data_IF_997685603178
#
_entry.id   IF_997685603178
#
_cell.length_a   1.000
_cell.length_b   1.000
_cell.length_c   1.000
_cell.angle_alpha   90.00
_cell.angle_beta   90.00
_cell.angle_gamma   90.00
#
_symmetry.space_group_name_H-M   'P 1'
#
loop_
_entity.id
_entity.type
_entity.pdbx_description
1 polymer ?
#
# COMPACT_ATOMS: atom_id res chain seq x y z
N UNK A 1 19.86 22.14 -29.82
CA UNK A 1 21.20 23.41 -28.45
C UNK A 1 19.97 23.92 -27.66
N UNK A 2 18.80 24.51 -28.11
CA UNK A 2 18.01 25.19 -26.80
C UNK A 2 16.71 24.19 -25.79
N UNK A 3 16.78 22.94 -26.51
CA UNK A 3 16.32 22.14 -25.91
C UNK A 3 17.23 21.00 -24.54
N UNK A 4 18.94 21.15 -25.00
CA UNK A 4 19.18 20.58 -23.78
C UNK A 4 19.77 21.78 -22.83
N UNK A 5 20.13 23.16 -23.24
CA UNK A 5 20.01 24.55 -22.34
C UNK A 5 18.76 24.35 -21.76
N UNK A 6 17.37 24.23 -21.86
CA UNK A 6 16.37 24.78 -21.02
C UNK A 6 16.24 23.68 -20.02
N UNK A 7 16.93 22.28 -20.60
CA UNK A 7 17.15 21.09 -19.54
C UNK A 7 18.33 21.21 -18.29
N UNK A 8 19.33 22.19 -18.88
CA UNK A 8 20.13 22.52 -17.91
C UNK A 8 19.90 23.33 -17.23
N UNK A 9 19.06 24.45 -17.63
CA UNK A 9 18.59 25.26 -16.84
C UNK A 9 17.34 24.82 -15.76
N UNK A 10 16.86 23.93 -16.17
CA UNK A 10 15.90 22.83 -15.39
C UNK A 10 16.45 22.06 -14.19
N UNK A 11 17.88 21.55 -14.49
CA UNK A 11 18.64 20.88 -13.88
C UNK A 11 19.29 21.55 -12.69
N UNK A 12 20.00 22.84 -13.27
CA UNK A 12 20.71 23.75 -12.22
C UNK A 12 19.46 24.91 -11.34
N UNK A 13 18.01 25.06 -11.82
CA UNK A 13 17.32 25.40 -10.46
C UNK A 13 16.47 24.07 -9.84
N UNK A 14 16.69 23.18 -10.22
CA UNK A 14 16.09 21.74 -9.20
C UNK A 14 17.47 21.55 -8.34
N UNK A 15 18.59 21.55 -8.62
CA UNK A 15 19.91 21.82 -7.78
C UNK A 15 20.01 23.12 -7.25
N UNK A 16 19.15 23.98 -7.20
CA UNK A 16 18.73 25.13 -6.17
C UNK A 16 17.67 24.81 -5.02
N UNK A 17 16.64 23.83 -6.12
CA UNK A 17 15.33 23.71 -4.66
C UNK A 17 15.43 22.24 -4.21
N UNK A 18 17.11 21.74 -4.03
CA UNK A 18 17.47 20.13 -3.18
C UNK A 18 16.79 21.05 -1.99
N UNK A 19 15.92 21.83 -1.32
CA UNK A 19 15.60 22.14 -0.12
C UNK A 19 14.64 20.83 0.55
N UNK A 20 15.17 19.93 0.98
CA UNK A 20 14.29 18.42 2.31
C UNK A 20 12.70 19.41 1.56
N UNK A 21 12.29 18.07 0.91
CA UNK A 21 10.47 18.23 0.84
C UNK A 21 9.98 17.76 2.42
N UNK A 22 10.83 17.87 3.40
CA UNK A 22 9.41 18.37 4.38
C UNK A 22 9.26 19.73 4.76
N UNK A 23 8.29 20.55 4.27
CA UNK A 23 7.50 21.58 4.59
C UNK A 23 8.48 23.03 4.11
N UNK A 24 7.73 23.12 3.06
CA UNK A 24 8.34 24.46 2.42
C UNK A 24 7.11 25.34 3.64
N UNK A 25 7.56 26.61 4.18
CA UNK A 25 7.18 27.29 4.74
C UNK A 25 6.33 28.16 4.35
N UNK A 26 5.08 28.59 4.32
CA UNK A 26 4.20 29.06 4.18
C UNK A 26 4.78 30.61 3.20
N UNK A 27 6.40 31.26 3.90
CA UNK A 27 7.08 32.26 3.22
C UNK A 27 7.49 31.70 2.28
N UNK A 28 8.02 30.61 1.96
CA UNK A 28 9.30 29.80 1.18
C UNK A 28 7.61 29.62 -0.19
N UNK A 29 6.61 29.16 0.12
CA UNK A 29 5.55 28.63 -0.95
C UNK A 29 5.16 29.72 -1.41
N UNK A 30 4.87 31.24 -0.73
CA UNK A 30 4.62 32.41 -1.20
C UNK A 30 5.36 33.27 -1.88
N UNK A 31 6.97 33.09 -1.71
CA UNK A 31 8.04 33.88 -2.36
C UNK A 31 8.37 32.49 -3.87
N UNK A 32 7.93 31.70 -3.97
CA UNK A 32 8.05 30.65 -4.70
C UNK A 32 6.55 30.48 -6.29
N UNK A 33 5.61 31.17 -5.46
CA UNK A 33 4.53 31.90 -6.14
C UNK A 33 4.80 33.33 -6.85
N UNK A 34 4.65 33.91 -5.78
CA UNK A 34 5.22 35.35 -6.70
C UNK A 34 6.77 35.69 -7.51
N UNK A 35 7.80 34.85 -7.23
CA UNK A 35 8.87 34.59 -8.14
C UNK A 35 8.48 34.65 -9.69
N UNK A 36 7.83 33.17 -9.36
CA UNK A 36 7.75 32.63 -10.85
C UNK A 36 6.08 33.31 -11.74
N UNK A 37 5.11 33.97 -10.76
CA UNK A 37 4.28 34.97 -11.19
C UNK A 37 4.90 36.33 -11.94
N UNK A 38 5.85 36.75 -11.43
CA UNK A 38 6.57 38.30 -12.24
C UNK A 38 7.61 37.71 -12.94
N UNK A 39 8.06 36.71 -13.03
CA UNK A 39 8.78 36.17 -14.26
C UNK A 39 8.25 35.29 -15.17
N UNK A 40 7.14 35.18 -14.93
CA UNK A 40 6.06 34.64 -16.15
C UNK A 40 6.11 35.82 -17.60
N UNK A 41 5.87 35.02 -18.26
CA UNK A 41 5.27 35.32 -19.94
C UNK A 41 3.79 35.80 -19.89
N UNK A 42 3.46 35.76 -18.62
CA UNK A 42 1.83 35.99 -18.57
C UNK A 42 1.44 37.65 -18.52
N UNK A 43 0.04 37.78 -19.58
CA UNK A 43 -0.74 38.81 -19.15
C UNK A 43 -1.02 39.43 -18.04
N UNK A 44 -0.72 40.84 -17.73
CA UNK A 44 -0.44 41.73 -16.56
C UNK A 44 -2.17 42.06 -15.89
N UNK A 45 -3.12 41.30 -16.70
CA UNK A 45 -4.69 40.90 -16.08
C UNK A 45 -4.38 39.93 -15.43
N UNK A 46 -3.84 38.56 -15.85
CA UNK A 46 -4.06 37.40 -15.11
C UNK A 46 -2.76 37.16 -14.30
N UNK A 47 -1.35 38.44 -14.34
CA UNK A 47 -0.40 38.48 -12.89
C UNK A 47 -1.67 39.04 -11.66
N UNK A 48 -2.66 40.02 -11.85
CA UNK A 48 -3.15 40.78 -10.93
C UNK A 48 -4.23 39.58 -10.29
N UNK A 49 -4.29 38.68 -11.08
CA UNK A 49 -5.19 37.48 -10.41
C UNK A 49 -4.38 36.97 -9.76
N UNK A 50 -2.63 36.29 -9.70
CA UNK A 50 -2.12 35.63 -8.91
C UNK A 50 -1.70 36.55 -7.68
N UNK A 51 -1.88 37.66 -8.10
CA UNK A 51 -1.94 38.89 -6.63
C UNK A 51 -3.39 38.99 -6.16
N UNK A 52 -4.31 38.58 -6.17
CA UNK A 52 -5.53 38.33 -5.17
C UNK A 52 -4.75 37.60 -3.22
N UNK A 53 -5.09 37.81 -3.01
CA UNK A 53 -4.65 37.29 -1.50
C UNK A 53 -5.54 36.21 -1.18
N UNK A 54 -6.78 36.40 -1.13
CA UNK A 54 -7.69 35.14 -1.04
C UNK A 54 -7.46 33.90 -2.34
N UNK A 55 -6.83 34.27 -3.51
CA UNK A 55 -6.48 33.18 -4.18
C UNK A 55 -4.87 32.79 -3.41
N UNK A 56 -4.02 33.88 -3.05
CA UNK A 56 -2.72 33.33 -2.83
C UNK A 56 -3.01 32.30 -1.41
N UNK A 57 -4.00 32.61 -0.37
CA UNK A 57 -4.17 31.89 0.42
C UNK A 57 -4.12 30.61 0.10
N UNK A 58 -5.15 30.07 -0.41
CA UNK A 58 -5.83 28.73 -1.44
C UNK A 58 -4.71 27.97 -1.80
N UNK A 59 -3.87 28.92 -2.69
CA UNK A 59 -3.08 28.14 -3.29
C UNK A 59 -1.45 27.45 -1.78
N UNK A 60 -1.03 28.74 -1.53
CA UNK A 60 0.16 28.56 -0.81
C UNK A 60 -0.20 27.21 0.38
N UNK A 61 -1.46 26.89 0.79
CA UNK A 61 -2.05 25.87 2.14
C UNK A 61 -2.14 24.65 1.54
N UNK A 62 -2.62 24.75 -0.28
CA UNK A 62 -2.95 23.64 -0.74
C UNK A 62 -2.34 22.35 -0.42
N UNK A 63 -2.97 21.46 -0.20
CA UNK A 63 -2.07 19.47 0.01
C UNK A 63 -1.39 19.66 -1.35
N UNK A 64 -1.70 20.06 -3.01
CA UNK A 64 -1.05 19.50 -3.54
C UNK A 64 -0.35 20.83 -3.85
N UNK A 65 0.21 22.01 -3.29
CA UNK A 65 0.99 22.79 -3.98
C UNK A 65 2.59 22.03 -3.97
N UNK A 66 3.15 22.49 -5.11
CA UNK A 66 4.50 21.42 -5.48
C UNK A 66 4.75 23.06 -6.54
N UNK A 67 5.88 23.56 -6.63
CA UNK A 67 7.07 23.61 -7.60
C UNK A 67 6.72 23.52 -8.82
N UNK A 68 6.04 22.59 -9.27
CA UNK A 68 5.51 21.92 -10.59
C UNK A 68 4.12 22.79 -10.80
N UNK A 69 3.29 22.63 -9.66
CA UNK A 69 1.90 23.35 -9.70
C UNK A 69 1.90 24.86 -10.25
N UNK A 70 3.20 25.50 -9.14
CA UNK A 70 3.34 27.14 -9.65
C UNK A 70 3.80 27.38 -10.87
N UNK A 71 4.94 26.56 -11.56
CA UNK A 71 5.32 26.20 -12.88
C UNK A 71 4.40 26.15 -13.79
N UNK A 72 3.13 25.38 -13.59
CA UNK A 72 2.02 24.84 -14.51
C UNK A 72 1.06 26.03 -14.66
N UNK A 73 0.58 26.60 -13.66
CA UNK A 73 0.25 27.80 -13.16
C UNK A 73 0.26 28.78 -14.09
N UNK A 74 1.56 29.33 -14.02
CA UNK A 74 2.17 30.26 -14.49
C UNK A 74 3.25 30.38 -16.01
N UNK A 75 2.88 29.10 -16.41
CA UNK A 75 3.37 28.94 -17.92
C UNK A 75 2.12 29.90 -19.21
N UNK A 76 2.73 30.56 -19.51
CA UNK A 76 2.03 31.33 -20.85
C UNK A 76 1.10 30.51 -21.67
N UNK A 77 1.49 29.45 -22.15
CA UNK A 77 0.67 28.64 -22.95
C UNK A 77 -0.16 27.87 -22.52
N UNK A 78 -0.48 27.59 -21.55
CA UNK A 78 -1.76 27.06 -20.45
C UNK A 78 -3.01 28.04 -20.08
N UNK A 79 -2.00 29.59 -20.41
CA UNK A 79 -3.05 30.49 -19.65
C UNK A 79 -3.43 31.79 -20.48
N UNK A 80 -2.43 32.06 -21.29
CA UNK A 80 -2.25 33.24 -22.21
C UNK A 80 -3.90 33.79 -22.86
N UNK A 81 -4.84 32.55 -23.21
CA UNK A 81 -6.07 32.66 -23.91
C UNK A 81 -7.25 32.75 -22.92
N UNK A 82 -7.19 32.55 -21.47
CA UNK A 82 -7.87 32.49 -20.68
C UNK A 82 -8.23 33.90 -19.86
N UNK A 83 -9.16 34.18 -19.88
CA UNK A 83 -9.99 35.50 -19.23
C UNK A 83 -9.43 35.25 -17.33
N UNK A 84 -9.78 36.55 -17.01
CA UNK A 84 -9.89 36.20 -15.81
C UNK A 84 -10.53 35.33 -14.76
N UNK A 85 -11.52 34.91 -14.74
CA UNK A 85 -12.60 33.93 -14.54
C UNK A 85 -12.13 32.73 -14.67
N UNK A 86 -12.23 32.49 -15.61
CA UNK A 86 -11.62 31.19 -15.94
C UNK A 86 -10.13 30.72 -15.69
N UNK A 87 -9.18 31.95 -15.65
CA UNK A 87 -8.28 31.62 -15.10
C UNK A 87 -7.96 31.45 -13.60
N UNK A 88 -8.56 31.77 -12.93
CA UNK A 88 -8.79 31.79 -11.38
C UNK A 88 -9.50 30.07 -11.44
N UNK A 89 -10.59 29.63 -11.73
CA UNK A 89 -11.23 28.48 -11.87
C UNK A 89 -10.22 27.44 -12.24
N UNK A 90 -9.17 27.73 -13.27
CA UNK A 90 -8.54 26.81 -14.07
C UNK A 90 -7.44 26.21 -12.67
N UNK A 91 -6.91 27.61 -12.46
CA UNK A 91 -5.94 27.65 -10.75
C UNK A 91 -6.67 26.84 -9.96
N UNK A 92 -8.03 26.68 -9.50
CA UNK A 92 -8.78 26.13 -8.48
C UNK A 92 -8.80 24.70 -8.89
N UNK A 93 -9.15 24.54 -10.13
CA UNK A 93 -9.25 23.10 -10.84
C UNK A 93 -8.01 22.25 -10.83
N UNK A 94 -6.70 23.05 -10.88
CA UNK A 94 -5.45 22.00 -11.28
C UNK A 94 -5.25 22.14 -9.76
N UNK A 95 -5.58 22.65 -8.91
CA UNK A 95 -4.49 22.62 -7.35
C UNK A 95 -6.01 21.03 -6.94
N UNK A 96 -6.99 21.37 -6.92
CA UNK A 96 -8.18 20.56 -6.70
C UNK A 96 -7.91 19.16 -7.40
N UNK A 97 -7.16 19.13 -8.78
CA UNK A 97 -7.20 18.00 -9.31
C UNK A 97 -6.02 18.08 -10.40
N UNK A 98 -4.67 17.53 -9.85
CA UNK A 98 -3.59 18.36 -10.38
C UNK A 98 -2.66 17.01 -11.40
N UNK A 99 -4.28 15.93 -12.08
CA UNK A 99 -4.19 15.36 -13.15
C UNK A 99 -3.55 16.08 -14.67
N UNK A 100 -3.88 17.24 -15.18
CA UNK A 100 -3.07 17.51 -16.00
C UNK A 100 -2.23 18.69 -15.59
N UNK A 101 -1.59 18.66 -14.77
CA UNK A 101 -0.52 19.22 -14.06
C UNK A 101 0.66 17.94 -14.21
N UNK A 102 0.47 16.94 -13.87
CA UNK A 102 0.91 15.11 -14.42
C UNK A 102 1.09 15.44 -15.48
N UNK A 103 -0.20 15.55 -16.44
CA UNK A 103 -0.11 14.90 -17.85
C UNK A 103 0.90 15.66 -18.44
N UNK A 104 0.60 17.18 -18.23
CA UNK A 104 1.60 17.61 -18.98
C UNK A 104 3.17 17.21 -19.01
N UNK A 105 3.69 17.37 -17.58
CA UNK A 105 4.89 17.13 -17.30
C UNK A 105 5.34 15.57 -17.44
N UNK A 106 5.08 14.05 -17.80
CA UNK A 106 4.95 13.17 -18.12
C UNK A 106 4.53 13.10 -19.75
N UNK A 107 3.86 13.52 -20.21
CA UNK A 107 3.90 13.44 -21.48
C UNK A 107 4.79 14.64 -22.62
N UNK A 108 5.18 15.57 -21.95
CA UNK A 108 5.66 16.72 -22.68
C UNK A 108 7.03 17.40 -22.09
N UNK A 109 7.26 17.00 -21.07
CA UNK A 109 8.82 17.11 -20.47
C UNK A 109 9.88 16.43 -20.02
N UNK A 110 9.52 15.11 -20.16
CA UNK A 110 10.38 13.60 -20.24
C UNK A 110 10.37 13.24 -21.58
N UNK A 111 11.15 11.86 -21.52
CA UNK A 111 11.24 10.93 -22.40
C UNK A 111 10.63 9.14 -22.38
N UNK A 112 10.50 8.73 -23.34
CA UNK A 112 10.06 7.55 -23.22
C UNK A 112 11.18 6.44 -22.36
N UNK A 113 12.40 6.68 -22.13
CA UNK A 113 13.28 6.05 -20.65
C UNK A 113 12.94 6.68 -19.21
N UNK A 114 12.61 7.42 -19.55
CA UNK A 114 11.92 8.26 -18.21
C UNK A 114 10.62 7.79 -17.45
N UNK A 115 9.71 7.86 -18.90
CA UNK A 115 8.23 7.37 -18.49
C UNK A 115 8.53 5.59 -18.17
N UNK A 116 9.35 4.74 -18.80
CA UNK A 116 9.59 3.53 -18.70
C UNK A 116 9.94 3.38 -16.99
N UNK A 117 11.07 4.32 -16.76
CA UNK A 117 11.52 4.13 -15.00
C UNK A 117 10.48 4.33 -14.25
N UNK A 118 9.57 5.83 -14.51
CA UNK A 118 8.91 5.83 -13.50
C UNK A 118 7.41 4.38 -13.50
N UNK A 119 7.19 4.26 -14.76
CA UNK A 119 6.18 3.05 -14.48
C UNK A 119 6.54 1.74 -13.93
N UNK A 120 7.91 1.91 -14.27
CA UNK A 120 9.06 0.58 -13.83
C UNK A 120 8.66 0.72 -12.06
N UNK A 121 8.88 2.06 -11.75
CA UNK A 121 9.44 1.86 -10.53
C UNK A 121 7.97 2.18 -9.43
N UNK A 122 6.67 2.86 -9.99
CA UNK A 122 5.32 2.57 -9.55
C UNK A 122 4.90 1.02 -9.38
N UNK A 123 5.55 0.26 -10.31
CA UNK A 123 5.22 -1.38 -10.00
C UNK A 123 5.42 -1.76 -9.26
N UNK A 124 6.45 -1.46 -8.26
CA UNK A 124 7.03 -1.61 -7.06
C UNK A 124 5.77 -1.49 -5.82
N UNK A 125 5.09 -0.50 -5.99
CA UNK A 125 4.63 -0.07 -5.02
C UNK A 125 4.56 1.55 -4.74
N UNK A 126 4.64 2.25 -3.32
CA UNK A 126 4.68 3.43 -2.58
C UNK A 126 6.55 3.29 -3.15
N UNK A 127 7.79 2.93 -2.39
CA UNK A 127 8.73 2.75 -2.30
C UNK A 127 9.60 1.38 -3.28
N UNK A 128 10.87 2.19 -3.31
CA UNK A 128 11.92 0.86 -4.24
C UNK A 128 13.25 0.91 -3.52
N UNK A 129 14.12 0.38 -3.09
CA UNK A 129 15.78 -0.33 -3.25
C UNK A 129 16.11 0.54 -4.66
N UNK A 130 16.89 0.81 -5.01
CA UNK A 130 17.50 1.77 -6.52
C UNK A 130 18.22 0.89 -7.03
N UNK A 131 18.74 -0.38 -6.42
CA UNK A 131 19.41 -1.50 -6.78
C UNK A 131 18.57 -2.44 -7.84
N UNK A 132 17.17 -3.09 -6.56
CA UNK A 132 15.96 -3.46 -7.24
C UNK A 132 15.24 -2.55 -8.51
N UNK A 133 15.67 -1.63 -8.73
CA UNK A 133 14.55 -0.89 -9.34
C UNK A 133 15.41 -0.68 -10.56
N UNK A 134 16.90 -0.60 -10.42
CA UNK A 134 17.63 -0.13 -11.91
C UNK A 134 17.59 -1.81 -11.81
N UNK A 135 17.98 -2.86 -11.52
CA UNK A 135 17.40 -4.49 -12.15
C UNK A 135 16.33 -4.45 -13.04
N UNK A 136 14.93 -4.31 -12.43
CA UNK A 136 13.58 -4.14 -12.87
C UNK A 136 13.77 -3.15 -14.46
N UNK A 137 14.32 -2.25 -14.17
CA UNK A 137 14.74 -0.91 -15.42
C UNK A 137 15.14 -1.41 -16.23
N UNK A 138 16.50 -2.24 -16.22
CA UNK A 138 17.04 -3.08 -17.27
C UNK A 138 16.13 -4.37 -17.88
N UNK A 139 15.07 -5.22 -16.85
CA UNK A 139 14.67 -5.95 -17.74
C UNK A 139 13.62 -5.38 -18.34
N UNK A 140 12.92 -4.26 -17.90
CA UNK A 140 11.65 -3.51 -18.71
C UNK A 140 12.70 -2.76 -20.28
N UNK A 141 13.92 -2.63 -20.28
CA UNK A 141 14.63 -2.40 -20.96
C UNK A 141 14.89 -3.74 -22.60
N UNK A 142 15.41 -4.18 -21.66
CA UNK A 142 15.50 -5.76 -22.43
C UNK A 142 14.28 -6.09 -23.10
N UNK A 143 13.52 -6.47 -22.45
CA UNK A 143 12.13 -6.62 -23.21
C UNK A 143 11.39 -5.51 -24.30
N UNK A 144 11.94 -4.14 -24.58
CA UNK A 144 11.79 -3.28 -25.39
C UNK A 144 13.05 -4.04 -26.39
N UNK A 145 13.96 -4.04 -25.94
CA UNK A 145 14.40 -4.09 -27.06
C UNK A 145 14.44 -5.65 -27.74
N UNK A 146 13.87 -6.82 -26.84
CA UNK A 146 13.27 -7.57 -27.68
C UNK A 146 12.35 -7.72 -28.44
N UNK A 147 11.35 -7.11 -28.18
CA UNK A 147 9.97 -7.25 -28.11
C UNK A 147 9.31 -5.82 -29.55
N UNK A 148 9.93 -5.00 -29.32
CA UNK A 148 9.50 -3.75 -29.71
C UNK A 148 10.55 -3.02 -30.37
N UNK A 149 11.47 -3.74 -30.94
CA UNK A 149 12.33 -2.95 -31.75
C UNK A 149 13.31 -1.63 -31.37
N UNK A 150 13.19 -1.31 -29.72
CA UNK A 150 14.18 -0.36 -29.19
C UNK A 150 15.74 -1.02 -29.02
N UNK A 151 16.35 -0.02 -28.83
CA UNK A 151 17.80 0.45 -29.02
C UNK A 151 18.13 0.63 -27.09
N UNK A 152 19.07 -0.02 -27.12
CA UNK A 152 19.52 -0.18 -25.31
C UNK A 152 20.38 1.46 -25.59
N UNK A 153 20.28 2.19 -24.81
CA UNK A 153 21.45 3.28 -24.86
C UNK A 153 22.09 2.91 -23.87
N UNK A 154 23.19 3.32 -23.98
CA UNK A 154 24.64 3.44 -22.94
C UNK A 154 24.54 4.00 -21.18
N UNK A 155 24.38 3.48 -20.80
CA UNK A 155 23.67 3.88 -19.33
C UNK A 155 22.11 4.41 -19.17
N UNK A 156 21.16 3.76 -19.84
CA UNK A 156 20.01 4.19 -19.69
C UNK A 156 19.47 4.34 -18.45
N UNK A 157 19.54 3.62 -17.31
CA UNK A 157 19.39 3.97 -16.23
C UNK A 157 19.62 4.95 -15.24
N UNK A 158 21.11 5.18 -15.15
CA UNK A 158 21.42 6.75 -14.74
C UNK A 158 21.27 8.06 -15.60
N UNK A 159 21.23 7.81 -16.82
CA UNK A 159 20.53 8.95 -17.16
C UNK A 159 19.19 9.37 -16.77
N UNK A 160 17.84 8.51 -17.00
CA UNK A 160 16.51 8.56 -16.48
C UNK A 160 16.56 8.90 -15.14
N UNK A 161 17.30 8.29 -14.21
CA UNK A 161 17.48 8.72 -12.77
C UNK A 161 17.60 10.18 -12.69
N UNK A 162 19.00 10.70 -12.92
CA UNK A 162 19.40 11.91 -13.24
C UNK A 162 18.48 13.07 -13.33
N UNK A 163 17.65 12.39 -14.64
CA UNK A 163 16.80 13.84 -15.31
C UNK A 163 15.32 13.81 -14.29
N UNK A 164 14.85 12.62 -13.47
CA UNK A 164 13.46 12.66 -12.65
C UNK A 164 14.06 12.75 -10.76
N UNK A 165 15.22 12.64 -10.48
CA UNK A 165 16.03 12.91 -8.88
C UNK A 165 15.68 14.34 -9.20
N UNK A 166 14.38 14.56 -8.08
CA UNK A 166 14.25 16.01 -7.58
C UNK A 166 13.08 16.64 -8.35
N UNK A 167 12.46 16.18 -9.51
CA UNK A 167 11.19 16.23 -10.23
C UNK A 167 10.46 15.39 -9.98
N UNK A 168 10.67 14.29 -9.76
CA UNK A 168 9.50 13.11 -10.00
C UNK A 168 9.89 12.01 -8.91
N UNK A 169 11.27 11.54 -8.61
CA UNK A 169 11.38 10.71 -7.81
C UNK A 169 12.50 11.41 -6.59
N UNK A 170 12.34 11.24 -5.42
CA UNK A 170 13.62 11.71 -4.29
C UNK A 170 13.64 10.11 -3.50
N UNK A 171 14.62 10.15 -2.67
CA UNK A 171 15.72 9.24 -2.00
C UNK A 171 14.77 9.48 -0.70
N UNK A 172 14.80 8.24 0.09
CA UNK A 172 14.07 8.99 1.20
C UNK A 172 14.81 9.08 2.73
N UNK A 173 14.12 10.17 3.77
CA UNK A 173 15.01 10.61 4.59
C UNK A 173 15.67 9.87 5.51
N UNK A 174 15.27 8.95 5.62
CA UNK A 174 15.65 7.86 6.62
C UNK A 174 16.34 6.52 6.18
N UNK A 175 16.17 6.45 4.89
CA UNK A 175 16.98 5.08 3.96
C UNK A 175 17.30 5.65 2.67
N UNK A 176 18.54 6.12 2.49
CA UNK A 176 19.06 6.99 1.19
C UNK A 176 19.30 5.99 0.13
N UNK A 177 18.83 4.60 0.36
CA UNK A 177 18.71 3.45 -0.86
C UNK A 177 17.37 3.32 -1.27
N UNK A 178 16.43 4.00 -0.56
CA UNK A 178 15.19 3.86 -0.93
C UNK A 178 14.46 5.17 -1.76
N UNK A 179 14.02 4.86 -2.88
CA UNK A 179 13.44 5.78 -3.08
C UNK A 179 12.10 5.77 -3.53
N UNK A 180 10.85 7.15 -3.55
CA UNK A 180 9.53 7.39 -3.28
C UNK A 180 9.58 8.45 -4.21
N UNK A 181 8.22 8.20 -4.94
CA UNK A 181 7.60 9.22 -6.00
C UNK A 181 7.48 10.79 -4.74
N UNK A 182 7.44 11.66 -5.55
CA UNK A 182 7.78 12.94 -4.81
C UNK A 182 6.60 13.58 -4.00
N UNK A 183 4.94 13.67 -4.68
CA UNK A 183 3.71 13.77 -4.38
C UNK A 183 2.93 12.36 -4.70
N UNK A 184 1.78 12.17 -4.19
CA UNK A 184 0.85 11.35 -3.76
C UNK A 184 -0.08 11.98 -5.45
N UNK A 185 -0.16 12.68 -5.14
CA UNK A 185 -0.93 13.04 -6.42
C UNK A 185 -0.24 12.81 -7.92
N UNK A 186 1.18 12.60 -7.46
CA UNK A 186 2.18 11.72 -8.98
C UNK A 186 1.47 10.58 -9.47
N UNK A 187 1.59 10.05 -8.27
CA UNK A 187 1.32 8.72 -7.89
C UNK A 187 -0.61 8.33 -8.45
N UNK A 188 -0.83 8.82 -7.73
CA UNK A 188 -3.05 8.99 -8.54
C UNK A 188 -2.78 9.05 -10.21
N UNK A 189 -2.02 9.91 -10.67
CA UNK A 189 -1.98 10.06 -12.16
C UNK A 189 -1.50 9.38 -12.80
N UNK A 190 -0.71 8.78 -12.39
CA UNK A 190 0.45 7.40 -12.90
C UNK A 190 -0.75 6.27 -12.69
N UNK A 191 -1.00 5.94 -11.47
CA UNK A 191 -2.44 4.41 -11.84
C UNK A 191 -3.54 4.91 -12.45
N UNK A 192 -3.98 6.49 -12.58
CA UNK A 192 -5.27 6.70 -13.60
C UNK A 192 -4.24 6.25 -15.32
N UNK A 193 -3.27 6.48 -15.49
CA UNK A 193 -2.48 6.28 -16.64
C UNK A 193 -2.74 4.90 -16.98
N UNK A 194 -2.25 3.80 -15.91
CA UNK A 194 -1.64 2.73 -16.57
C UNK A 194 -3.67 1.57 -16.59
N UNK A 195 -4.65 2.43 -16.10
CA UNK A 195 -5.41 2.19 -15.96
C UNK A 195 -6.27 2.47 -17.23
N UNK A 196 -5.87 2.82 -18.12
CA UNK A 196 -6.37 3.81 -19.71
C UNK A 196 -5.39 3.33 -20.40
N UNK A 197 -4.29 2.65 -20.12
CA UNK A 197 -3.12 1.97 -21.15
C UNK A 197 -2.84 0.46 -21.02
N UNK A 198 -3.90 -0.39 -21.43
CA UNK A 198 -3.51 -1.35 -21.43
C UNK A 198 -2.05 -2.25 -22.15
N UNK A 199 -1.66 -1.31 -22.88
CA UNK A 199 -0.29 -1.66 -23.55
C UNK A 199 0.71 -2.01 -22.29
N UNK A 200 1.12 -0.63 -21.79
CA UNK A 200 1.87 -0.43 -20.74
C UNK A 200 1.87 -1.32 -19.80
N UNK A 201 0.52 -1.94 -18.88
CA UNK A 201 0.44 -3.05 -18.25
C UNK A 201 0.93 -3.99 -18.54
N UNK A 202 0.58 -4.37 -19.86
CA UNK A 202 1.12 -5.64 -20.05
C UNK A 202 2.75 -5.25 -20.38
N UNK A 203 3.33 -4.60 -21.11
CA UNK A 203 4.92 -4.21 -20.72
C UNK A 203 5.38 -4.29 -19.64
N UNK A 204 5.07 -3.79 -18.87
CA UNK A 204 4.87 -3.97 -17.06
C UNK A 204 5.25 -5.35 -16.84
N UNK A 205 4.64 -5.70 -16.81
CA UNK A 205 4.40 -7.22 -16.19
C UNK A 205 4.93 -8.50 -17.25
N UNK A 206 5.08 -8.10 -18.91
CA UNK A 206 5.97 -9.03 -19.04
C UNK A 206 7.07 -8.97 -19.05
N UNK A 207 8.02 -7.79 -18.35
CA UNK A 207 9.28 -7.51 -18.07
C UNK A 207 9.33 -7.79 -16.38
N UNK A 208 8.88 -7.64 -15.83
CA UNK A 208 8.74 -7.49 -14.29
C UNK A 208 9.46 -9.41 -14.02
N UNK A 209 10.35 -8.91 -13.05
CA UNK A 209 11.44 -9.71 -12.80
C UNK A 209 11.82 -10.45 -10.97
N UNK A 210 10.51 -9.10 -10.55
CA UNK A 210 10.10 -9.14 -9.11
C UNK A 210 8.69 -9.20 -8.52
N UNK A 211 8.31 -10.21 -8.14
CA UNK A 211 6.74 -10.23 -7.76
C UNK A 211 6.50 -8.98 -7.36
N UNK A 212 7.20 -8.62 -6.50
CA UNK A 212 6.17 -7.05 -5.91
C UNK A 212 6.05 -6.01 -7.57
N UNK A 213 6.55 -6.48 -8.29
CA UNK A 213 6.17 -5.90 -9.63
C UNK A 213 4.93 -5.83 -10.24
N UNK A 214 4.54 -7.08 -9.78
CA UNK A 214 3.56 -8.15 -10.21
C UNK A 214 2.23 -7.71 -9.40
N UNK A 215 2.16 -7.77 -8.19
CA UNK A 215 1.47 -7.43 -6.96
C UNK A 215 1.21 -6.55 -6.24
N UNK A 216 2.53 -5.72 -6.03
CA UNK A 216 1.98 -4.59 -5.54
C UNK A 216 0.83 -3.36 -6.12
N UNK A 217 0.64 -3.41 -7.21
CA UNK A 217 -0.43 -2.57 -7.97
C UNK A 217 -1.30 -3.05 -9.28
N UNK A 218 -0.83 -4.27 -10.01
CA UNK A 218 -1.47 -4.41 -11.19
C UNK A 218 -1.86 -5.87 -10.79
N UNK A 219 -1.77 -6.59 -9.98
CA UNK A 219 -2.63 -7.62 -9.86
C UNK A 219 -2.62 -8.13 -8.38
N UNK A 220 -3.34 -7.26 -7.89
CA UNK A 220 -2.81 -6.91 -6.37
C UNK A 220 -3.74 -8.43 -5.69
N UNK A 221 -3.06 -8.71 -4.12
CA UNK A 221 -3.15 -10.33 -3.88
C UNK A 221 -4.56 -9.87 -2.98
N UNK A 222 -5.19 -8.73 -2.80
CA UNK A 222 -6.79 -8.23 -2.32
C UNK A 222 -7.33 -7.71 -3.21
N UNK A 223 -8.90 -8.30 -3.96
CA UNK A 223 -9.33 -7.09 -4.22
C UNK A 223 -9.27 -8.41 -5.74
N UNK A 224 -10.81 -7.15 -6.81
CA UNK A 224 -11.80 -8.09 -7.59
C UNK A 224 -11.27 -7.91 -8.86
N UNK A 225 -10.24 -6.76 -9.40
CA UNK A 225 -10.12 -5.93 -10.61
C UNK A 225 -7.86 -6.41 -11.00
N UNK A 226 -8.07 -7.66 -11.24
CA UNK A 226 -7.05 -7.58 -12.05
C UNK A 226 -6.90 -7.80 -13.75
N UNK A 227 -6.00 -6.93 -13.86
CA UNK A 227 -5.46 -7.32 -15.66
C UNK A 227 -5.85 -8.58 -16.41
N UNK A 228 -5.90 -8.60 -17.32
CA UNK A 228 -5.67 -10.29 -18.38
C UNK A 228 -4.31 -10.74 -18.17
N UNK A 229 -3.91 -12.03 -17.45
CA UNK A 229 -2.69 -12.70 -17.57
C UNK A 229 -3.02 -12.98 -19.22
N UNK A 230 -1.36 -12.59 -19.97
CA UNK A 230 -1.13 -13.13 -20.94
C UNK A 230 -0.57 -14.15 -21.31
N UNK A 231 -0.49 -15.02 -22.45
CA UNK A 231 0.40 -16.48 -22.37
C UNK A 231 1.75 -15.76 -22.20
N UNK A 232 2.45 -15.26 -22.34
CA UNK A 232 3.71 -15.13 -22.09
C UNK A 232 3.96 -15.42 -20.65
N UNK A 233 3.72 -13.95 -19.77
CA UNK A 233 3.64 -13.92 -18.48
C UNK A 233 2.92 -15.47 -17.63
N UNK A 234 1.93 -16.13 -18.29
CA UNK A 234 1.53 -17.52 -17.87
C UNK A 234 2.94 -18.51 -18.20
N UNK A 235 3.51 -18.75 -19.21
CA UNK A 235 4.14 -19.65 -19.43
C UNK A 235 5.53 -19.42 -18.29
N UNK A 236 5.88 -18.19 -18.04
CA UNK A 236 6.82 -17.80 -17.15
C UNK A 236 6.58 -18.06 -15.62
N UNK A 237 5.60 -17.93 -15.34
CA UNK A 237 4.67 -17.88 -14.53
C UNK A 237 4.61 -19.70 -14.35
N UNK A 238 4.33 -20.91 -15.00
CA UNK A 238 4.31 -21.76 -14.69
C UNK A 238 5.98 -22.63 -14.95
N UNK A 239 6.42 -22.71 -16.06
CA UNK A 239 7.64 -22.84 -16.37
C UNK A 239 9.07 -22.47 -15.60
N UNK A 240 9.01 -21.10 -15.02
CA UNK A 240 10.22 -20.37 -14.73
C UNK A 240 10.02 -19.49 -14.02
N UNK A 241 9.19 -19.90 -12.51
CA UNK A 241 8.58 -19.35 -11.64
C UNK A 241 9.48 -19.05 -10.46
N UNK A 242 10.92 -19.99 -10.69
CA UNK A 242 12.05 -19.47 -9.85
C UNK A 242 12.73 -18.24 -10.20
N UNK A 243 12.66 -17.90 -11.13
CA UNK A 243 13.06 -16.46 -11.66
C UNK A 243 12.63 -15.20 -11.18
N UNK A 244 11.11 -15.46 -10.26
CA UNK A 244 10.64 -14.04 -9.29
C UNK A 244 10.93 -14.51 -8.35
N UNK A 245 12.15 -15.30 -7.79
CA UNK A 245 12.13 -15.41 -6.02
C UNK A 245 14.00 -14.78 -5.83
N UNK A 246 13.73 -13.91 -5.15
CA UNK A 246 15.13 -12.92 -4.83
C UNK A 246 15.76 -13.84 -3.88
N UNK A 247 17.42 -13.82 -3.60
CA UNK A 247 17.79 -14.42 -2.77
C UNK A 247 17.89 -14.01 -1.38
N UNK A 248 17.52 -12.51 -1.09
CA UNK A 248 17.46 -12.27 0.34
C UNK A 248 16.21 -12.50 0.97
N UNK A 249 15.07 -12.47 -0.31
CA UNK A 249 13.36 -12.69 0.57
C UNK A 249 13.07 -13.89 0.01
N UNK A 250 13.60 -15.00 -0.56
CA UNK A 250 12.85 -16.41 -0.94
C UNK A 250 11.88 -17.32 -0.20
N UNK A 251 11.73 -16.81 0.86
CA UNK A 251 10.69 -17.35 1.75
C UNK A 251 9.19 -16.65 1.62
N UNK A 252 9.41 -15.27 1.74
CA UNK A 252 8.55 -14.41 1.61
C UNK A 252 7.88 -14.44 -0.04
N UNK A 253 9.00 -14.55 -0.97
CA UNK A 253 8.82 -14.64 -2.37
C UNK A 253 8.28 -16.22 -2.85
N UNK A 254 8.25 -16.87 -2.39
CA UNK A 254 7.58 -18.33 -2.16
C UNK A 254 5.75 -18.19 -1.88
N UNK A 255 6.10 -17.79 -0.73
CA UNK A 255 4.90 -17.80 0.16
C UNK A 255 3.67 -16.60 -0.81
N UNK A 256 4.39 -15.31 -1.73
CA UNK A 256 3.48 -14.51 -2.46
C UNK A 256 3.30 -14.94 -4.02
N UNK A 257 4.16 -16.24 -4.33
CA UNK A 257 3.68 -16.81 -5.24
C UNK A 257 2.82 -17.74 -5.22
N UNK A 258 2.83 -18.63 -4.16
CA UNK A 258 1.64 -19.39 -3.88
C UNK A 258 0.34 -19.13 -3.49
N UNK A 259 0.32 -17.16 -3.16
CA UNK A 259 -0.77 -16.84 -3.27
C UNK A 259 -1.33 -16.41 -4.50
N UNK A 260 -0.39 -15.75 -5.34
CA UNK A 260 -0.37 -15.55 -6.57
C UNK A 260 -1.17 -16.10 -7.48
N UNK A 261 -0.37 -17.37 -7.23
CA UNK A 261 -0.83 -18.90 -8.20
C UNK A 261 -2.34 -19.09 -8.26
N UNK A 262 -2.55 -19.38 -7.18
CA UNK A 262 -3.64 -19.74 -6.91
C UNK A 262 -5.46 -18.92 -6.59
N UNK A 263 -5.06 -17.54 -6.76
CA UNK A 263 -5.82 -16.55 -7.29
C UNK A 263 -6.11 -16.68 -8.82
N UNK A 264 -4.88 -17.16 -9.29
CA UNK A 264 -4.99 -16.11 -10.87
C UNK A 264 -4.47 -17.80 -12.11
N UNK A 265 -4.72 -18.92 -11.49
CA UNK A 265 -4.76 -20.18 -12.38
C UNK A 265 -5.63 -21.43 -11.20
N UNK A 266 -6.13 -22.46 -12.50
CA UNK A 266 -6.64 -23.55 -12.32
C UNK A 266 -5.73 -24.21 -11.13
N UNK A 267 -6.16 -24.75 -9.94
CA UNK A 267 -5.62 -26.03 -9.18
C UNK A 267 -4.61 -27.09 -9.80
N UNK A 268 -5.51 -27.79 -11.01
CA UNK A 268 -4.75 -28.40 -11.60
C UNK A 268 -3.21 -28.28 -11.89
N UNK A 269 -3.27 -26.60 -12.98
CA UNK A 269 -2.24 -26.58 -13.63
C UNK A 269 -1.01 -26.41 -12.42
N UNK A 270 -1.27 -25.87 -11.18
CA UNK A 270 -0.27 -24.97 -10.25
C UNK A 270 0.38 -26.08 -8.93
N UNK A 271 -0.97 -27.18 -8.60
CA UNK A 271 -0.32 -27.90 -7.21
C UNK A 271 0.81 -28.86 -7.79
N UNK A 272 1.82 -28.81 -8.13
CA UNK A 272 2.85 -29.43 -8.41
C UNK A 272 4.35 -28.08 -7.82
N UNK A 273 3.51 -26.95 -8.40
CA UNK A 273 4.58 -25.86 -8.05
C UNK A 273 4.12 -25.69 -6.84
N UNK A 274 3.09 -25.63 -5.95
CA UNK A 274 2.62 -25.11 -5.10
C UNK A 274 3.51 -25.91 -3.91
N UNK A 275 3.31 -27.17 -4.12
CA UNK A 275 4.10 -28.69 -3.58
C UNK A 275 5.73 -28.24 -3.01
N UNK A 276 6.34 -27.97 -4.55
CA UNK A 276 7.55 -27.49 -4.48
C UNK A 276 7.88 -26.41 -3.99
N UNK A 277 7.31 -24.83 -4.02
CA UNK A 277 7.69 -23.64 -3.08
C UNK A 277 7.16 -23.94 -1.68
N UNK A 278 5.98 -24.92 -1.35
CA UNK A 278 5.64 -24.98 0.31
C UNK A 278 7.52 -25.99 0.67
N UNK A 279 7.17 -26.53 0.08
CA UNK A 279 8.57 -27.54 0.70
C UNK A 279 9.60 -27.12 0.64
N UNK A 280 9.88 -25.91 -0.03
CA UNK A 280 11.21 -24.88 0.15
C UNK A 280 11.34 -24.01 1.04
N UNK A 281 9.82 -23.50 1.77
CA UNK A 281 10.32 -22.93 3.03
C UNK A 281 10.73 -23.03 4.10
N UNK A 282 11.86 -22.71 4.64
CA UNK A 282 12.15 -23.23 6.10
C UNK A 282 12.11 -22.29 7.19
N UNK A 283 12.19 -21.11 6.59
CA UNK A 283 11.78 -19.96 7.96
C UNK A 283 10.60 -19.47 7.50
N UNK A 284 10.04 -18.89 8.64
CA UNK A 284 8.62 -18.94 8.89
C UNK A 284 8.47 -17.29 9.52
N UNK A 285 9.77 -16.84 9.77
CA UNK A 285 9.74 -15.71 10.93
C UNK A 285 10.07 -14.09 10.04
N UNK A 286 9.68 -14.18 9.12
CA UNK A 286 9.16 -13.08 7.77
C UNK A 286 7.97 -12.47 8.43
N UNK A 287 6.83 -14.07 8.35
CA UNK A 287 5.64 -13.38 8.83
C UNK A 287 5.27 -12.56 10.18
N UNK A 288 6.51 -12.35 10.99
CA UNK A 288 5.91 -11.75 12.16
C UNK A 288 5.63 -9.88 11.87
N UNK A 289 6.59 -9.71 11.17
CA UNK A 289 6.53 -7.78 10.67
C UNK A 289 5.00 -7.80 9.83
N UNK A 290 5.01 -9.19 9.13
CA UNK A 290 4.02 -9.29 7.58
C UNK A 290 2.54 -9.20 7.55
N UNK A 291 2.16 -8.26 8.52
CA UNK A 291 0.41 -8.59 8.29
C UNK A 291 -0.56 -8.88 7.24
N UNK A 292 0.32 -8.29 5.68
CA UNK A 292 -0.88 -8.39 4.58
C UNK A 292 -0.17 -9.86 4.02
N UNK A 293 1.03 -10.31 4.20
CA UNK A 293 1.37 -11.88 4.04
C UNK A 293 0.76 -12.86 5.29
N UNK A 294 0.81 -12.49 6.19
CA UNK A 294 -0.48 -13.84 7.38
C UNK A 294 -1.76 -13.12 6.88
N UNK A 295 -2.57 -12.57 6.33
CA UNK A 295 -4.01 -12.41 6.20
C UNK A 295 -4.15 -13.04 4.80
N UNK A 296 -3.18 -12.99 3.80
CA UNK A 296 -3.17 -13.68 2.54
C UNK A 296 -2.90 -15.29 2.80
N UNK A 297 -1.81 -15.67 3.57
CA UNK A 297 -1.76 -16.89 3.94
C UNK A 297 -3.20 -17.81 4.83
N UNK A 298 -3.82 -16.92 5.71
CA UNK A 298 -5.26 -17.65 6.04
C UNK A 298 -5.87 -17.44 5.60
N UNK A 299 -6.18 -16.74 4.22
CA UNK A 299 -7.13 -17.01 3.06
C UNK A 299 -6.94 -17.98 2.36
N UNK A 300 -5.73 -18.46 2.25
CA UNK A 300 -5.17 -19.38 1.52
C UNK A 300 -5.36 -20.77 2.24
N UNK A 301 -5.07 -20.94 3.60
CA UNK A 301 -5.46 -22.16 4.25
C UNK A 301 -6.61 -22.18 4.36
N UNK A 302 -7.83 -21.03 4.35
CA UNK A 302 -9.22 -21.61 4.27
C UNK A 302 -9.45 -22.43 3.10
N UNK A 303 -9.00 -21.90 1.55
CA UNK A 303 -9.80 -22.08 0.34
C UNK A 303 -8.46 -23.48 0.01
N UNK A 304 -7.59 -24.09 0.53
CA UNK A 304 -6.75 -24.62 -0.15
C UNK A 304 -7.31 -26.22 0.22
N UNK A 305 -7.58 -27.22 -0.86
CA UNK A 305 -8.48 -28.49 -0.59
C UNK A 305 -7.86 -29.39 -1.21
N UNK A 306 -6.38 -29.62 -1.36
CA UNK A 306 -5.66 -31.05 -1.93
C UNK A 306 -4.72 -31.55 -0.70
N UNK A 307 -5.43 -32.75 -0.92
CA UNK A 307 -4.90 -33.53 0.09
C UNK A 307 -3.29 -33.63 0.11
N UNK A 308 -2.21 -33.82 -1.01
CA UNK A 308 -1.62 -33.48 -1.17
C UNK A 308 -0.80 -32.47 -0.04
N UNK A 309 -1.41 -30.96 -0.81
CA UNK A 309 -1.12 -29.63 -0.04
C UNK A 309 -1.31 -29.82 1.52
N UNK A 310 -2.54 -30.49 1.79
CA UNK A 310 -3.11 -30.32 3.09
C UNK A 310 -2.10 -31.21 3.98
N UNK A 311 -1.57 -32.17 3.88
CA UNK A 311 -0.73 -33.10 4.42
C UNK A 311 0.56 -32.26 4.40
N UNK A 312 1.12 -31.47 3.82
CA UNK A 312 2.51 -31.15 3.62
C UNK A 312 2.44 -29.78 4.22
N UNK A 313 1.41 -29.16 4.67
CA UNK A 313 1.43 -27.68 5.34
C UNK A 313 1.25 -28.02 6.99
N UNK A 314 0.59 -29.23 7.17
CA UNK A 314 0.63 -30.57 8.48
C UNK A 314 1.71 -30.68 8.81
N UNK A 315 2.58 -30.95 8.07
CA UNK A 315 4.05 -31.51 8.29
C UNK A 315 4.85 -30.91 8.50
N UNK A 316 4.63 -29.47 8.11
CA UNK A 316 5.57 -28.40 8.13
C UNK A 316 4.91 -27.00 8.73
N UNK A 317 3.92 -27.13 8.88
CA UNK A 317 3.08 -25.87 9.50
C UNK A 317 3.28 -25.98 10.89
N UNK A 318 3.68 -26.37 12.11
CA UNK A 318 3.45 -26.01 13.56
C UNK A 318 4.43 -24.60 13.52
N UNK A 319 5.53 -24.05 13.02
CA UNK A 319 6.16 -22.84 13.10
C UNK A 319 5.38 -21.24 12.43
N UNK A 320 4.61 -22.05 11.13
CA UNK A 320 3.64 -21.17 10.36
C UNK A 320 2.43 -20.66 11.45
N UNK A 321 2.08 -21.65 11.78
CA UNK A 321 0.57 -21.77 12.99
C UNK A 321 0.78 -20.76 13.85
N UNK A 322 1.96 -20.96 14.56
CA UNK A 322 2.41 -20.33 16.15
C UNK A 322 2.65 -18.98 15.65
N UNK A 323 3.37 -18.41 14.62
CA UNK A 323 3.51 -17.19 14.04
C UNK A 323 1.94 -16.28 13.69
N UNK A 324 1.04 -17.46 13.17
CA UNK A 324 -0.24 -16.92 12.75
C UNK A 324 -1.58 -17.09 14.04
N UNK A 325 -0.59 -17.12 14.99
CA UNK A 325 -1.78 -17.20 16.23
C UNK A 325 -0.85 -15.98 17.52
N UNK A 326 0.43 -16.56 17.45
CA UNK A 326 0.72 -15.05 18.26
C UNK A 326 0.95 -13.66 17.53
N UNK A 327 0.78 -13.09 16.34
CA UNK A 327 0.74 -12.15 15.75
C UNK A 327 -0.83 -11.87 15.00
N UNK A 328 -1.51 -12.36 15.44
CA UNK A 328 -2.77 -12.01 15.40
C UNK A 328 -4.06 -11.22 16.71
N UNK A 329 -4.38 -10.46 16.35
CA UNK A 329 -4.84 -9.52 17.55
C UNK A 329 -6.49 -9.32 17.50
N UNK A 330 -6.87 -9.93 16.51
CA UNK A 330 -8.48 -9.97 16.19
C UNK A 330 -9.02 -11.52 16.58
N UNK A 331 -9.70 -11.59 17.88
CA UNK A 331 -10.11 -13.22 18.22
C UNK A 331 -11.23 -13.28 17.46
N UNK A 332 -11.61 -13.06 16.53
CA UNK A 332 -12.86 -13.96 15.90
C UNK A 332 -11.87 -14.47 15.13
N UNK A 333 -11.17 -13.79 14.66
CA UNK A 333 -9.91 -14.42 13.00
C UNK A 333 -9.02 -15.90 13.89
N UNK A 334 -8.79 -15.35 15.05
CA UNK A 334 -7.86 -16.19 15.53
C UNK A 334 -8.89 -17.43 15.99
N UNK A 335 -10.19 -17.42 16.12
CA UNK A 335 -10.90 -18.40 16.54
C UNK A 335 -11.34 -19.29 15.31
N UNK A 336 -11.55 -18.46 13.91
CA UNK A 336 -12.11 -18.92 12.79
C UNK A 336 -10.20 -19.90 12.35
N UNK A 337 -9.54 -19.00 12.46
CA UNK A 337 -7.91 -20.04 12.39
C UNK A 337 -7.76 -21.15 13.27
N UNK A 338 -8.29 -21.34 14.36
CA UNK A 338 -8.10 -22.58 14.99
C UNK A 338 -9.02 -23.64 14.81
N UNK A 339 -10.06 -23.26 14.63
CA UNK A 339 -11.59 -23.83 13.76
C UNK A 339 -10.64 -24.53 12.68
N UNK A 340 -10.37 -23.88 11.79
CA UNK A 340 -9.69 -24.67 10.54
C UNK A 340 -8.57 -25.33 10.41
N UNK A 341 -7.61 -24.90 11.56
CA UNK A 341 -6.64 -25.77 12.17
C UNK A 341 -7.04 -27.39 12.47
N UNK A 342 -7.98 -27.57 13.08
CA UNK A 342 -9.11 -28.60 13.93
C UNK A 342 -10.02 -29.26 12.58
N UNK A 343 -10.90 -28.85 11.86
CA UNK A 343 -11.39 -28.82 11.28
C UNK A 343 -10.65 -29.63 9.61
N UNK A 344 -9.78 -28.92 9.62
CA UNK A 344 -9.42 -29.01 7.38
C UNK A 344 -7.64 -29.81 7.60
N UNK A 345 -6.98 -29.41 8.87
CA UNK A 345 -5.86 -29.98 8.82
C UNK A 345 -5.68 -30.94 9.77
N UNK A 346 -6.55 -31.33 10.75
CA UNK A 346 -6.94 -32.16 11.64
C UNK A 346 -5.84 -32.22 12.68
N UNK A 347 -5.54 -31.22 13.63
CA UNK A 347 -4.12 -30.58 14.13
C UNK A 347 -5.20 -30.35 15.29
N UNK A 348 -4.38 -31.55 16.41
CA UNK A 348 -4.42 -31.30 17.96
C UNK A 348 -3.74 -30.31 18.43
N UNK A 349 -3.67 -28.93 19.53
CA UNK A 349 -2.74 -28.22 19.65
C UNK A 349 -1.69 -28.73 20.42
N UNK A 350 -2.54 -29.35 21.83
CA UNK A 350 -1.54 -29.93 22.82
C UNK A 350 -0.61 -31.02 22.25
N UNK A 351 -1.43 -31.87 20.96
CA UNK A 351 -0.20 -32.69 20.20
C UNK A 351 0.82 -32.14 19.83
N UNK A 352 0.80 -30.66 18.82
CA UNK A 352 1.63 -30.07 17.96
C UNK A 352 2.63 -29.24 18.28
N UNK A 353 2.06 -28.19 19.73
CA UNK A 353 3.05 -27.50 20.33
C UNK A 353 3.36 -27.79 21.58
N UNK A 354 4.76 -26.80 21.68
CA UNK A 354 5.60 -27.24 23.35
C UNK A 354 4.47 -26.74 24.34
N UNK A 355 4.23 -27.21 25.69
CA UNK A 355 4.15 -26.51 26.69
C UNK A 355 3.94 -24.74 27.04
N UNK A 356 5.42 -24.53 26.30
CA UNK A 356 5.83 -22.79 26.69
C UNK A 356 4.84 -22.59 25.39
N UNK A 357 4.64 -22.76 24.69
CA UNK A 357 3.94 -22.58 22.73
C UNK A 357 2.35 -22.40 23.89
N UNK A 358 2.09 -23.20 24.05
CA UNK A 358 0.26 -23.33 24.75
C UNK A 358 -0.08 -22.00 25.38
N UNK A 359 1.14 -22.15 26.64
CA UNK A 359 1.54 -21.15 28.09
C UNK A 359 1.44 -19.59 27.17
N UNK A 360 2.30 -19.14 26.20
CA UNK A 360 1.95 -18.31 25.22
C UNK A 360 0.86 -17.66 24.63
N UNK A 361 0.16 -19.22 24.28
CA UNK A 361 -0.80 -18.54 23.31
C UNK A 361 -2.15 -18.03 24.45
N UNK A 362 -1.66 -18.70 25.54
CA UNK A 362 -3.06 -18.96 26.59
C UNK A 362 -2.95 -17.00 26.88
N UNK A 363 -1.35 -16.72 27.31
CA UNK A 363 -1.51 -15.57 27.99
C UNK A 363 -1.82 -14.51 26.75
N UNK A 364 -1.62 -14.46 25.69
CA UNK A 364 -2.02 -13.56 24.66
C UNK A 364 -3.37 -13.53 24.18
N UNK A 365 -4.39 -14.97 24.23
CA UNK A 365 -5.41 -14.69 24.36
C UNK A 365 -6.15 -14.27 25.60
N UNK A 366 -5.18 -14.64 26.77
CA UNK A 366 -6.31 -13.73 27.84
C UNK A 366 -6.00 -11.82 27.88
N UNK A 367 -4.79 -11.18 27.46
CA UNK A 367 -4.61 -10.24 27.01
C UNK A 367 -5.58 -9.89 25.65
N UNK A 368 -5.86 -10.46 25.27
CA UNK A 368 -6.64 -9.95 24.13
C UNK A 368 -7.85 -9.61 24.23
N UNK A 369 -8.37 -11.03 25.52
CA UNK A 369 -9.47 -10.47 26.19
C UNK A 369 -10.14 -9.31 26.90
N UNK A 370 -8.67 -9.19 27.53
CA UNK A 370 -8.87 -8.07 28.65
C UNK A 370 -8.92 -6.68 28.22
N UNK A 371 -8.08 -6.55 26.81
CA UNK A 371 -8.44 -5.62 25.88
C UNK A 371 -9.80 -5.37 25.15
N UNK A 372 -10.52 -6.26 24.76
CA UNK A 372 -11.40 -6.55 24.31
C UNK A 372 -12.90 -6.25 25.31
N UNK A 373 -12.66 -6.18 26.51
CA UNK A 373 -13.22 -5.87 27.47
C UNK A 373 -13.02 -4.62 28.04
N UNK A 374 -11.88 -3.97 28.08
CA UNK A 374 -11.87 -2.26 28.10
C UNK A 374 -12.13 -1.79 27.04
N UNK A 375 -12.31 -1.76 26.26
CA UNK A 375 -12.90 -1.61 24.90
C UNK A 375 -14.82 -1.99 24.78
N UNK A 376 -14.94 -2.41 25.46
CA UNK A 376 -16.63 -2.92 25.60
C UNK A 376 -16.76 -2.17 26.70
N UNK A 377 -15.82 -1.76 27.84
CA UNK A 377 -16.55 -0.87 28.67
C UNK A 377 -16.29 0.69 28.41
N UNK A 378 -15.41 1.36 27.37
CA UNK A 378 -15.46 1.99 26.63
C UNK A 378 -16.47 2.98 26.29
N UNK A 379 -16.73 1.67 25.27
CA UNK A 379 -17.90 1.94 24.41
C UNK A 379 -19.23 2.05 25.29
N UNK A 380 -19.71 0.74 26.24
CA UNK A 380 -20.78 0.98 27.22
C UNK A 380 -20.66 2.45 27.91
N UNK A 381 -19.91 2.81 28.29
CA UNK A 381 -19.77 4.35 29.26
C UNK A 381 -20.82 5.34 28.16
N UNK A 382 -20.24 5.15 26.61
CA UNK A 382 -21.01 6.65 25.98
C UNK A 382 -22.48 6.28 25.88
N UNK A 383 -22.85 4.68 25.68
CA UNK A 383 -23.89 4.27 24.64
C UNK A 383 -25.06 3.17 25.21
N UNK A 384 -24.37 3.27 26.64
CA UNK A 384 -25.55 2.33 27.09
C UNK A 384 -26.62 2.48 27.61
N UNK A 385 -27.70 2.49 27.58
CA UNK A 385 -28.61 3.18 28.59
C UNK A 385 -29.72 1.90 29.47
N UNK A 386 -28.67 0.77 29.44
CA UNK A 386 -29.53 -0.75 30.99
C UNK A 386 -28.63 -1.33 31.01
N UNK A 387 -28.89 -2.41 32.44
CA UNK A 387 -28.18 -3.76 32.16
C UNK A 387 -27.59 -4.39 31.11
N UNK A 388 -28.60 -4.55 30.76
CA UNK A 388 -28.84 -5.76 29.47
C UNK A 388 -27.86 -5.65 28.68
N UNK A 389 -27.16 -4.38 28.25
CA UNK A 389 -26.28 -4.27 27.40
C UNK A 389 -25.10 -4.44 27.69
N UNK A 390 -24.97 -4.36 29.15
CA UNK A 390 -23.67 -4.77 29.71
C UNK A 390 -23.20 -6.58 29.67
N UNK A 391 -24.19 -7.24 30.31
CA UNK A 391 -24.67 -8.50 30.78
C UNK A 391 -24.45 -9.06 29.25
N UNK A 392 -24.94 -8.73 27.72
CA UNK A 392 -24.76 -9.27 27.14
C UNK A 392 -23.20 -8.96 26.22
N UNK A 393 -22.66 -7.90 26.71
CA UNK A 393 -21.04 -8.65 26.31
C UNK A 393 -20.54 -9.36 27.43
N UNK A 394 -20.39 -9.05 28.45
CA UNK A 394 -20.55 -10.47 29.57
C UNK A 394 -20.44 -11.72 29.05
N UNK A 395 -21.68 -12.02 28.83
CA UNK A 395 -22.07 -13.44 28.46
C UNK A 395 -21.14 -13.73 27.19
N UNK A 396 -21.06 -12.48 26.03
CA UNK A 396 -20.25 -12.80 24.63
C UNK A 396 -18.85 -13.20 25.38
N UNK A 397 -18.46 -12.88 26.18
CA UNK A 397 -17.49 -13.05 26.55
C UNK A 397 -16.55 -13.71 27.16
N UNK A 398 -17.37 -14.14 28.05
CA UNK A 398 -17.79 -15.60 29.13
C UNK A 398 -17.79 -16.91 27.89
N UNK A 399 -18.37 -17.07 26.84
CA UNK A 399 -18.75 -17.95 26.13
C UNK A 399 -17.63 -18.01 25.13
N UNK A 400 -16.80 -17.13 24.73
CA UNK A 400 -15.35 -16.82 24.36
C UNK A 400 -14.15 -17.41 24.85
N UNK A 401 -14.18 -18.04 26.50
CA UNK A 401 -13.27 -18.09 27.52
C UNK A 401 -13.54 -19.74 27.15
N UNK A 402 -14.98 -19.52 27.55
CA UNK A 402 -15.01 -21.27 27.79
C UNK A 402 -15.16 -21.97 26.00
N UNK A 403 -15.11 -20.78 25.14
CA UNK A 403 -14.25 -21.81 23.91
C UNK A 403 -12.96 -22.13 23.53
N UNK A 404 -11.79 -21.53 24.41
CA UNK A 404 -11.07 -21.46 24.01
C UNK A 404 -9.84 -22.43 25.31
N UNK A 405 -10.84 -22.72 26.26
CA UNK A 405 -10.26 -23.40 27.09
C UNK A 405 -10.46 -24.76 26.98
N UNK A 406 -11.80 -25.20 25.94
CA UNK A 406 -12.29 -26.35 25.65
C UNK A 406 -11.16 -26.75 24.38
N UNK A 407 -10.31 -25.94 23.95
CA UNK A 407 -8.88 -26.38 23.03
C UNK A 407 -7.87 -26.52 23.95
N UNK A 408 -7.88 -27.29 25.20
CA UNK A 408 -6.69 -27.01 26.38
C UNK A 408 -6.05 -25.94 26.73
N UNK A 409 -6.74 -24.43 25.66
CA UNK A 409 -5.62 -23.71 26.52
C UNK A 409 -6.14 -23.33 28.08
N UNK A 410 -5.39 -22.07 28.75
CA UNK A 410 -5.69 -21.82 30.03
C UNK A 410 -5.85 -20.33 30.05
N UNK A 411 -7.08 -19.96 29.61
CA UNK A 411 -7.45 -18.75 29.21
C UNK A 411 -8.06 -17.87 30.00
N UNK A 412 -8.01 -16.58 30.09
CA UNK A 412 -8.03 -15.97 31.64
C UNK A 412 -8.53 -14.12 31.46
N UNK A 413 -9.95 -13.96 31.98
CA UNK A 413 -9.51 -12.50 31.87
C UNK A 413 -10.98 -12.30 32.75
N UNK A 414 -10.79 -10.67 33.05
CA UNK A 414 -11.38 -9.78 34.11
C UNK A 414 -12.66 -9.59 34.23
N UNK A 415 -13.54 -10.57 34.15
CA UNK A 415 -14.87 -10.36 33.75
C UNK A 415 -15.41 -9.05 35.04
N UNK A 416 -15.05 -9.22 36.26
CA UNK A 416 -15.15 -8.15 37.15
C UNK A 416 -15.61 -6.65 36.55
N UNK A 417 -14.45 -6.37 35.86
CA UNK A 417 -14.49 -5.20 34.78
C UNK A 417 -16.04 -5.03 34.79
N UNK A 418 -16.82 -5.87 34.16
CA UNK A 418 -18.16 -5.44 33.40
C UNK A 418 -19.17 -4.95 34.36
N UNK A 419 -18.42 -5.41 35.67
CA UNK A 419 -19.22 -5.19 37.55
C UNK A 419 -18.89 -3.56 37.95
N UNK A 420 -17.89 -2.95 37.52
CA UNK A 420 -17.13 -1.98 38.25
C UNK A 420 -18.11 -0.85 38.60
N UNK A 421 -18.91 -0.02 37.34
CA UNK A 421 -19.51 0.65 37.17
C UNK A 421 -21.23 0.57 37.44
N UNK A 422 -22.02 1.25 37.70
CA UNK A 422 -23.40 1.70 38.28
C UNK A 422 -23.99 2.00 36.74
N UNK A 423 -24.12 1.01 35.71
CA UNK A 423 -24.52 0.86 34.47
C UNK A 423 -26.14 1.66 34.30
N UNK A 424 -26.55 1.57 35.73
CA UNK A 424 -28.17 2.09 36.20
C UNK A 424 -27.73 3.50 35.89
N UNK A 425 -27.28 4.12 36.60
CA UNK A 425 -27.34 5.25 36.83
C UNK A 425 -26.57 6.09 35.34
N UNK A 426 -25.63 5.40 34.83
CA UNK A 426 -24.79 5.90 33.41
C UNK A 426 -25.75 5.72 32.23
N UNK A 427 -26.89 4.88 31.98
CA UNK A 427 -27.70 4.34 31.12
C UNK A 427 -28.92 5.18 31.11
N UNK A 428 -29.39 5.81 32.56
CA UNK A 428 -30.27 7.19 32.56
C UNK A 428 -29.62 8.66 31.83
N UNK A 429 -28.29 8.99 32.72
CA UNK A 429 -27.82 9.58 31.86
C UNK A 429 -27.86 9.77 30.57
N UNK A 430 -27.11 8.73 29.99
CA UNK A 430 -27.11 8.96 28.49
C UNK A 430 -28.23 8.85 27.46
N UNK A 431 -29.20 8.44 28.32
CA UNK A 431 -30.34 8.73 28.13
C UNK A 431 -30.72 9.91 27.61
N UNK A 432 -30.64 10.53 29.07
CA UNK A 432 -31.65 11.95 28.97
C UNK A 432 -30.58 12.94 28.06
N UNK A 433 -29.17 12.83 28.08
CA UNK A 433 -28.37 13.66 27.21
C UNK A 433 -28.75 13.58 25.22
N UNK A 434 -29.16 11.94 24.77
CA UNK A 434 -29.74 11.81 23.85
C UNK A 434 -31.01 12.58 23.23
N UNK A 435 -32.20 12.87 24.77
CA UNK A 435 -33.04 13.57 24.05
C UNK A 435 -33.10 15.01 23.75
N UNK A 436 -32.18 15.29 25.01
CA UNK A 436 -31.59 17.06 25.04
C UNK A 436 -31.29 17.24 23.22
N UNK A 437 -30.25 16.15 22.78
CA UNK A 437 -29.55 16.78 21.36
C UNK A 437 -30.79 16.49 20.51
N UNK A 438 -31.72 15.90 20.78
CA UNK A 438 -32.84 15.57 19.82
C UNK A 438 -34.29 17.01 19.63
N UNK A 439 -34.02 17.55 20.95
CA UNK A 439 -34.71 18.78 20.64
C UNK A 439 -33.97 20.13 20.49
N UNK A 440 -32.98 20.18 19.99
CA UNK A 440 -31.50 21.16 19.95
C UNK A 440 -32.04 21.20 17.86
#
# INVERSE_FOLDING_TARGET
MKSQENLRRFNLRAKESTIKLDIYSDSVRHQLLINHAEESELPEDLKQILRNPQLQEFIIHHTNFSPRSVEFITAKENSEDLSAVEYENFIRKNFNKPDEIWRHAYEQQINDLDRMLLNTMLSFGDSVDINDLELGYNARIDYEVKFNNYVRPLGAFMRAFKRLEGGFIVQETYNPNSLKFINPSLVDFLLGYLRSNYDEVIRISESAIFLTQLTARLFPLQGNNSPHITAQLKERLIYHYKSFIKSESQNSDRLVLIIFLTQNFQFEQIEKIIISLLSEIDDWSFLTDNYSERNSLFEFLKEVTSEPIINLIRMHGPDMFAKLIIYENNLDKLKQFLDTLNVKFDVDLVSLFSADDLYGFSDHFSDLLNEKIEQDIEDLLDYSHAQDFVDEKEIATTKMIEWFNSLSLTVRANLSNYSKHDWWEIGQNNYLQEQMQKDD
#
